data_IF_980998536779
#
_entry.id   IF_980998536779
#
_cell.length_a   1.000
_cell.length_b   1.000
_cell.length_c   1.000
_cell.angle_alpha   90.00
_cell.angle_beta   90.00
_cell.angle_gamma   90.00
#
_symmetry.space_group_name_H-M   'P 1'
#
loop_
_entity.id
_entity.type
_entity.pdbx_description
1 polymer ?
#
# COMPACT_ATOMS: atom_id res chain seq x y z
N UNK A 1 -7.66 14.05 -39.56
CA UNK A 1 -8.13 13.96 -38.19
C UNK A 1 -6.33 13.50 -37.48
N UNK A 2 -5.57 14.63 -36.21
CA UNK A 2 -4.92 13.25 -36.02
C UNK A 2 -5.34 12.38 -35.24
N UNK A 3 -4.22 11.40 -35.25
CA UNK A 3 -4.80 9.96 -34.24
C UNK A 3 -5.09 10.43 -32.84
N UNK A 4 -4.97 11.58 -31.68
CA UNK A 4 -5.04 11.90 -30.66
C UNK A 4 -6.81 12.60 -31.12
N UNK A 5 -6.66 13.33 -31.95
CA UNK A 5 -7.94 13.91 -31.88
C UNK A 5 -9.16 12.75 -32.27
N UNK A 6 -8.49 11.70 -32.83
CA UNK A 6 -9.96 10.19 -33.35
C UNK A 6 -9.77 9.73 -32.08
N UNK A 7 -8.71 9.29 -31.02
CA UNK A 7 -8.73 8.78 -29.16
C UNK A 7 -9.93 9.71 -28.68
N UNK A 8 -9.68 11.55 -28.91
CA UNK A 8 -10.91 12.34 -27.92
C UNK A 8 -11.49 11.91 -28.34
N UNK A 9 -12.40 11.87 -29.64
CA UNK A 9 -13.77 12.07 -30.40
C UNK A 9 -14.17 10.51 -29.95
N UNK A 10 -13.58 9.25 -30.30
CA UNK A 10 -14.01 8.15 -28.94
C UNK A 10 -14.26 8.25 -27.95
N UNK A 11 -13.27 8.79 -27.16
CA UNK A 11 -13.67 9.29 -25.52
C UNK A 11 -15.21 9.84 -25.37
N UNK A 12 -15.12 10.73 -26.26
CA UNK A 12 -16.73 11.89 -26.02
C UNK A 12 -17.91 10.38 -26.50
N UNK A 13 -17.76 9.70 -26.76
CA UNK A 13 -18.75 8.58 -26.92
C UNK A 13 -18.88 7.53 -25.81
N UNK A 14 -18.31 7.74 -24.83
CA UNK A 14 -18.07 7.06 -23.88
C UNK A 14 -18.77 7.37 -22.05
N UNK A 15 -19.64 6.84 -21.73
CA UNK A 15 -20.48 7.26 -20.54
C UNK A 15 -19.41 6.98 -18.96
N UNK A 16 -19.22 7.58 -18.13
CA UNK A 16 -18.74 6.95 -17.03
C UNK A 16 -19.47 6.47 -15.95
N UNK A 17 -19.26 5.78 -15.35
CA UNK A 17 -19.64 5.27 -14.16
C UNK A 17 -20.46 6.48 -13.79
N UNK A 18 -20.31 7.59 -13.68
CA UNK A 18 -21.41 8.83 -12.62
C UNK A 18 -22.45 9.39 -13.89
N UNK A 19 -22.23 8.56 -15.17
CA UNK A 19 -23.39 9.13 -16.27
C UNK A 19 -23.06 9.75 -16.91
N UNK A 20 -21.55 10.73 -16.66
CA UNK A 20 -21.19 12.16 -17.49
C UNK A 20 -20.04 11.45 -18.64
N UNK A 21 -20.58 12.06 -19.71
CA UNK A 21 -19.56 11.60 -20.96
C UNK A 21 -18.06 12.03 -20.96
N UNK A 22 -16.92 11.19 -21.07
CA UNK A 22 -15.78 11.19 -20.96
C UNK A 22 -15.06 12.32 -21.67
N UNK A 23 -14.54 13.54 -21.15
CA UNK A 23 -13.97 14.23 -22.07
C UNK A 23 -12.28 13.76 -21.90
N UNK A 24 -10.71 14.13 -22.75
CA UNK A 24 -10.01 14.16 -22.12
C UNK A 24 -9.38 15.54 -21.66
N UNK A 25 -9.01 15.74 -20.68
CA UNK A 25 -8.34 16.44 -20.08
C UNK A 25 -6.91 17.18 -20.62
N UNK A 26 -6.37 17.97 -20.80
CA UNK A 26 -5.25 18.73 -21.06
C UNK A 26 -3.96 17.73 -21.02
N UNK A 27 -3.89 17.31 -19.36
CA UNK A 27 -2.82 16.15 -18.99
C UNK A 27 -2.80 14.55 -19.68
N UNK A 28 -4.12 14.66 -19.87
CA UNK A 28 -4.08 13.28 -20.89
C UNK A 28 -4.23 13.55 -21.96
N UNK A 29 -4.22 14.48 -22.95
CA UNK A 29 -4.02 14.48 -24.27
C UNK A 29 -2.28 14.92 -24.17
N UNK A 30 -1.77 15.20 -22.97
CA UNK A 30 -0.08 15.51 -23.06
C UNK A 30 0.79 14.11 -22.89
N UNK A 31 0.00 13.23 -21.62
CA UNK A 31 1.00 11.85 -21.40
C UNK A 31 0.67 10.79 -22.57
N UNK A 32 -0.26 11.54 -23.39
CA UNK A 32 -0.51 10.12 -24.64
C UNK A 32 0.25 10.55 -26.25
N UNK A 33 0.55 12.11 -25.83
CA UNK A 33 1.29 12.71 -26.92
C UNK A 33 2.56 12.02 -27.65
N UNK A 34 3.92 11.43 -27.26
CA UNK A 34 4.54 9.99 -27.29
C UNK A 34 3.49 9.16 -28.22
N UNK A 35 2.80 8.83 -27.15
CA UNK A 35 2.16 7.57 -27.65
C UNK A 35 1.86 7.82 -29.21
N UNK A 36 1.01 8.62 -29.36
CA UNK A 36 -0.10 8.90 -30.50
C UNK A 36 1.18 9.61 -31.65
N UNK A 37 1.73 10.42 -31.38
CA UNK A 37 2.70 11.17 -32.61
C UNK A 37 4.04 10.62 -32.73
N UNK A 38 5.11 10.52 -31.51
CA UNK A 38 6.28 10.31 -31.60
C UNK A 38 6.45 8.58 -32.00
N UNK A 39 5.53 7.88 -31.75
CA UNK A 39 5.87 6.49 -31.85
C UNK A 39 6.44 6.11 -30.74
N UNK A 40 6.20 6.41 -29.75
CA UNK A 40 7.36 5.67 -28.63
C UNK A 40 6.80 4.53 -28.46
N UNK A 41 7.55 3.78 -28.56
CA UNK A 41 7.33 1.99 -28.25
C UNK A 41 7.13 1.98 -26.21
N UNK A 42 7.47 2.41 -25.69
CA UNK A 42 7.59 2.18 -24.60
C UNK A 42 6.58 3.90 -23.93
N UNK A 43 6.06 4.21 -22.92
CA UNK A 43 5.50 5.25 -22.29
C UNK A 43 5.21 5.06 -21.18
N UNK A 44 6.17 5.87 -20.02
CA UNK A 44 5.90 5.81 -19.11
C UNK A 44 5.14 6.78 -18.17
N UNK A 45 4.14 6.89 -17.67
CA UNK A 45 3.28 7.54 -16.88
C UNK A 45 3.63 7.41 -15.38
N UNK A 46 4.20 8.80 -14.35
CA UNK A 46 4.01 8.56 -13.12
C UNK A 46 2.73 9.52 -12.46
N UNK A 47 2.09 9.21 -12.12
CA UNK A 47 1.05 10.08 -11.69
C UNK A 47 0.03 9.79 -10.19
N UNK A 48 -0.22 10.87 -9.35
CA UNK A 48 -0.46 10.54 -8.11
C UNK A 48 -2.07 9.55 -7.95
N UNK A 49 -2.33 8.92 -7.16
CA UNK A 49 -3.43 8.83 -6.81
C UNK A 49 -5.16 9.33 -7.00
N UNK A 50 -6.21 8.68 -8.42
CA UNK A 50 -7.48 9.54 -8.52
C UNK A 50 -7.38 10.35 -9.74
N UNK A 51 -5.98 10.57 -10.46
CA UNK A 51 -6.38 11.09 -11.57
C UNK A 51 -6.46 10.20 -12.78
N UNK A 52 -7.51 9.31 -12.66
CA UNK A 52 -8.00 8.58 -13.73
C UNK A 52 -7.03 7.51 -14.57
N UNK A 53 -5.79 7.85 -14.42
CA UNK A 53 -4.99 6.78 -14.66
C UNK A 53 -5.73 5.43 -15.69
N UNK A 54 -6.12 4.64 -14.95
CA UNK A 54 -6.28 3.25 -15.30
C UNK A 54 -8.01 3.89 -16.23
N UNK A 55 -8.84 4.24 -15.90
CA UNK A 55 -9.91 4.57 -16.66
C UNK A 55 -9.67 5.55 -18.35
N UNK A 56 -8.61 6.34 -18.14
CA UNK A 56 -7.73 6.85 -19.35
C UNK A 56 -7.38 5.66 -19.98
N UNK A 57 -6.47 4.52 -19.76
CA UNK A 57 -5.88 3.63 -20.34
C UNK A 57 -7.18 2.55 -21.00
N UNK A 58 -7.83 2.05 -20.41
CA UNK A 58 -9.20 1.31 -20.56
C UNK A 58 -9.71 1.81 -21.43
N UNK A 59 -10.01 3.31 -21.93
CA UNK A 59 -10.71 3.94 -23.05
C UNK A 59 -9.52 3.70 -24.36
N UNK A 60 -8.19 3.93 -24.09
CA UNK A 60 -7.48 3.42 -25.05
C UNK A 60 -7.22 2.43 -25.68
N UNK A 61 -7.48 1.28 -24.40
CA UNK A 61 -7.66 -0.43 -25.04
C UNK A 61 -8.88 -0.72 -25.66
N UNK A 62 -9.56 -0.14 -25.74
CA UNK A 62 -11.43 -0.22 -26.34
C UNK A 62 -11.28 0.53 -28.03
N UNK A 63 -10.30 1.64 -28.00
CA UNK A 63 -10.15 2.83 -29.20
C UNK A 63 -9.20 1.81 -30.27
N UNK A 64 -8.25 1.33 -29.15
CA UNK A 64 -7.20 0.19 -30.24
C UNK A 64 -8.26 -0.82 -31.15
N UNK A 65 -8.52 -1.62 -29.92
CA UNK A 65 -9.40 -2.74 -30.07
C UNK A 65 -10.51 -2.60 -31.11
N UNK A 66 -11.22 -1.26 -31.45
CA UNK A 66 -11.82 -1.18 -32.60
C UNK A 66 -11.63 -0.36 -33.77
N UNK A 67 -10.31 0.59 -33.19
CA UNK A 67 -9.60 0.57 -34.69
C UNK A 67 -8.67 -0.31 -35.58
N UNK A 68 -8.29 -1.19 -34.95
CA UNK A 68 -7.37 -2.27 -35.73
C UNK A 68 -7.59 -3.42 -35.68
N UNK A 69 -7.37 -4.26 -36.76
CA UNK A 69 -8.29 -5.70 -37.15
C UNK A 69 -6.65 -6.71 -36.16
N UNK A 70 -7.63 -7.94 -35.88
CA UNK A 70 -6.73 -8.70 -34.93
C UNK A 70 -5.88 -8.05 -34.07
N UNK A 71 -6.30 -7.17 -33.34
CA UNK A 71 -5.69 -6.36 -31.96
C UNK A 71 -5.47 -7.48 -31.10
N UNK A 72 -4.31 -7.27 -30.39
CA UNK A 72 -3.86 -8.42 -29.39
C UNK A 72 -3.44 -6.97 -28.18
N UNK A 73 -4.28 -7.09 -27.02
CA UNK A 73 -4.20 -6.18 -25.96
C UNK A 73 -4.39 -6.77 -24.74
N UNK A 74 -2.95 -6.65 -24.18
CA UNK A 74 -2.90 -7.25 -22.54
C UNK A 74 -3.09 -6.36 -21.49
N UNK A 75 -3.49 -6.59 -20.54
CA UNK A 75 -3.40 -6.08 -19.72
C UNK A 75 -2.78 -6.88 -18.03
N UNK A 76 -1.60 -6.15 -17.70
CA UNK A 76 -0.64 -6.31 -16.44
C UNK A 76 -0.74 -5.79 -15.59
N UNK A 77 -0.68 -6.69 -14.28
CA UNK A 77 -0.20 -6.12 -13.16
C UNK A 77 -0.13 -6.63 -12.10
N UNK A 78 0.32 -6.18 -11.02
CA UNK A 78 0.76 -7.29 -9.63
C UNK A 78 0.47 -8.23 -9.96
N UNK A 79 -0.89 -7.69 -9.18
CA UNK A 79 -1.95 -9.23 -8.88
C UNK A 79 -2.94 -8.87 -9.66
N UNK A 80 -3.40 -10.11 -10.08
CA UNK A 80 -4.35 -10.53 -11.56
C UNK A 80 -5.68 -9.70 -10.79
N UNK A 81 -6.14 -9.72 -9.57
CA UNK A 81 -7.54 -9.13 -9.32
C UNK A 81 -6.97 -7.77 -9.43
N UNK A 82 -5.69 -6.58 -9.75
CA UNK A 82 -5.59 -5.60 -10.48
C UNK A 82 -5.65 -5.39 -11.23
N UNK A 83 -5.36 -5.61 -12.44
CA UNK A 83 -5.29 -6.13 -13.54
C UNK A 83 -7.18 -5.81 -14.16
N UNK A 84 -7.61 -6.87 -13.00
CA UNK A 84 -9.19 -7.29 -13.46
C UNK A 84 -10.10 -5.61 -13.10
N UNK A 85 -9.31 -4.61 -12.76
CA UNK A 85 -10.44 -3.23 -12.28
C UNK A 85 -10.18 -2.77 -13.79
N UNK A 86 -9.15 -2.63 -14.48
CA UNK A 86 -8.61 -1.89 -15.82
C UNK A 86 -9.80 -2.62 -16.54
N UNK A 87 -9.90 -3.77 -16.87
CA UNK A 87 -10.67 -4.56 -17.31
C UNK A 87 -12.29 -4.72 -16.95
N UNK A 88 -12.48 -4.35 -15.87
CA UNK A 88 -13.87 -4.12 -15.55
C UNK A 88 -14.16 -2.67 -16.00
N UNK A 89 -13.31 -1.24 -16.01
CA UNK A 89 -13.47 -0.07 -16.61
C UNK A 89 -14.20 -0.05 -17.95
N UNK A 90 -13.31 -0.72 -18.56
CA UNK A 90 -13.65 -1.60 -20.28
C UNK A 90 -15.08 -2.15 -20.22
N UNK A 91 -15.23 -3.17 -19.56
CA UNK A 91 -16.62 -3.95 -19.64
C UNK A 91 -17.64 -2.86 -19.55
N UNK A 92 -17.78 -1.80 -18.18
CA UNK A 92 -18.11 -0.75 -17.67
C UNK A 92 -18.85 0.25 -18.96
N UNK A 93 -17.53 0.66 -19.61
CA UNK A 93 -17.82 1.50 -21.04
C UNK A 93 -18.67 0.90 -22.02
N UNK A 94 -17.97 -0.33 -22.17
CA UNK A 94 -19.45 -1.58 -23.16
C UNK A 94 -20.41 -1.51 -22.74
N UNK A 95 -21.17 -1.95 -21.27
CA UNK A 95 -22.22 -2.02 -21.03
C UNK A 95 -23.18 -0.68 -20.86
N UNK A 96 -22.24 0.52 -21.07
CA UNK A 96 -23.07 1.69 -21.16
C UNK A 96 -23.05 2.32 -22.54
N UNK A 97 -22.52 1.47 -23.32
CA UNK A 97 -22.62 2.23 -24.89
C UNK A 97 -22.97 0.81 -25.85
N UNK A 98 -24.41 1.87 -26.41
CA UNK A 98 -25.25 0.54 -27.12
C UNK A 98 -24.28 0.67 -28.95
N UNK A 99 -23.87 1.37 -28.57
CA UNK A 99 -22.65 1.15 -30.11
C UNK A 99 -21.76 0.57 -29.96
N UNK A 100 -21.24 0.00 -28.76
CA UNK A 100 -20.16 -0.87 -28.55
C UNK A 100 -20.55 -1.65 -28.44
N UNK A 101 -21.78 -1.72 -27.51
CA UNK A 101 -22.53 -3.46 -27.49
C UNK A 101 -22.28 -4.49 -28.59
N UNK A 102 -23.02 -3.66 -29.78
CA UNK A 102 -23.25 -4.06 -30.73
C UNK A 102 -22.08 -4.82 -31.58
N UNK A 103 -20.68 -4.16 -31.30
CA UNK A 103 -19.10 -4.30 -31.54
C UNK A 103 -18.50 -5.51 -30.91
N UNK A 104 -19.06 -5.56 -29.46
CA UNK A 104 -17.54 -6.07 -28.70
C UNK A 104 -18.68 -6.86 -27.87
N UNK A 105 -17.87 -7.58 -27.12
CA UNK A 105 -18.23 -8.88 -26.24
C UNK A 105 -17.29 -9.25 -25.27
N UNK A 106 -18.06 -8.55 -24.09
CA UNK A 106 -17.57 -8.95 -22.39
C UNK A 106 -17.60 -10.36 -22.29
N UNK A 107 -16.46 -11.25 -21.89
CA UNK A 107 -16.25 -12.42 -21.29
C UNK A 107 -15.83 -11.64 -20.07
N UNK A 108 -15.84 -12.66 -18.71
CA UNK A 108 -14.86 -12.60 -17.21
C UNK A 108 -13.73 -12.16 -17.20
N UNK A 109 -12.71 -12.16 -18.56
CA UNK A 109 -11.85 -12.22 -18.56
C UNK A 109 -10.84 -11.77 -19.77
N UNK A 110 -11.98 -11.46 -20.60
CA UNK A 110 -11.75 -10.40 -22.04
C UNK A 110 -12.49 -9.94 -22.36
N UNK A 111 -12.70 -8.78 -22.95
CA UNK A 111 -13.49 -8.12 -24.40
C UNK A 111 -12.99 -8.12 -25.69
N UNK A 112 -13.71 -9.29 -26.47
CA UNK A 112 -13.12 -9.25 -27.79
C UNK A 112 -14.34 -8.51 -28.92
N UNK A 113 -13.46 -8.03 -30.21
CA UNK A 113 -14.41 -7.63 -31.01
C UNK A 113 -14.97 -8.62 -31.78
N UNK A 114 -16.03 -8.44 -32.38
CA UNK A 114 -17.06 -9.39 -32.86
C UNK A 114 -16.67 -10.05 -34.14
N UNK A 115 -16.16 -8.66 -34.91
CA UNK A 115 -15.91 -8.54 -36.24
C UNK A 115 -14.29 -8.27 -36.70
N UNK A 116 -13.82 -7.89 -36.10
CA UNK A 116 -12.52 -7.16 -36.59
C UNK A 116 -11.00 -8.33 -35.69
N UNK A 117 -11.91 -9.78 -35.09
CA UNK A 117 -11.49 -10.13 -34.42
C UNK A 117 -10.13 -10.06 -32.96
N UNK A 118 -9.85 -9.33 -32.84
CA UNK A 118 -8.90 -8.53 -31.67
C UNK A 118 -9.53 -8.98 -30.31
N UNK A 119 -8.18 -9.04 -29.27
CA UNK A 119 -9.28 -8.71 -28.06
C UNK A 119 -8.72 -7.91 -26.84
N UNK A 120 -9.16 -7.63 -25.78
CA UNK A 120 -8.36 -7.16 -24.30
C UNK A 120 -8.28 -8.02 -23.91
N UNK A 121 -7.03 -8.45 -23.01
CA UNK A 121 -7.63 -9.47 -22.12
C UNK A 121 -6.29 -9.48 -21.20
N UNK A 122 -6.37 -10.43 -20.07
CA UNK A 122 -5.50 -9.78 -18.90
C UNK A 122 -4.47 -11.08 -18.65
N UNK A 123 -2.97 -10.36 -18.52
CA UNK A 123 -2.43 -11.37 -18.51
C UNK A 123 -2.13 -12.09 -17.11
N UNK A 124 -1.60 -13.50 -16.99
CA UNK A 124 -1.62 -14.24 -15.78
C UNK A 124 -0.41 -13.17 -15.40
N UNK A 125 -0.02 -13.49 -13.83
CA UNK A 125 1.19 -12.88 -13.10
C UNK A 125 2.03 -14.35 -13.43
N UNK A 126 2.22 -15.46 -14.21
CA UNK A 126 2.56 -16.32 -14.31
C UNK A 126 3.59 -15.91 -15.52
N UNK A 127 4.56 -16.01 -15.67
CA UNK A 127 5.67 -15.82 -16.19
C UNK A 127 5.64 -16.62 -17.69
N UNK A 128 5.44 -18.29 -16.95
CA UNK A 128 5.73 -19.08 -18.02
C UNK A 128 4.85 -19.07 -19.05
N UNK A 129 3.86 -18.48 -18.93
CA UNK A 129 2.41 -18.37 -19.86
C UNK A 129 2.63 -17.39 -20.77
N UNK A 130 3.41 -16.43 -20.91
CA UNK A 130 3.81 -15.52 -21.49
C UNK A 130 4.57 -15.72 -22.84
N UNK A 131 5.72 -16.72 -22.43
CA UNK A 131 6.53 -16.78 -23.24
C UNK A 131 6.10 -16.68 -25.24
N UNK A 132 6.86 -16.50 -25.63
CA UNK A 132 6.35 -15.98 -27.22
C UNK A 132 4.98 -15.51 -27.49
N UNK A 133 4.51 -14.32 -26.28
CA UNK A 133 3.30 -13.67 -26.35
C UNK A 133 4.31 -12.50 -27.58
N UNK A 134 2.77 -12.22 -28.60
CA UNK A 134 3.03 -11.22 -29.49
C UNK A 134 1.68 -10.24 -29.21
N UNK A 135 2.32 -9.38 -28.89
CA UNK A 135 1.31 -7.70 -28.62
C UNK A 135 1.40 -6.56 -29.22
N UNK A 136 -0.07 -6.21 -29.36
CA UNK A 136 -0.13 -4.74 -30.11
C UNK A 136 0.29 -3.56 -28.84
N UNK A 137 -0.40 -3.74 -27.84
CA UNK A 137 -0.04 -2.96 -26.90
C UNK A 137 -0.24 -3.47 -25.67
N UNK A 138 0.75 -3.22 -24.99
CA UNK A 138 0.82 -3.95 -23.33
C UNK A 138 -0.04 -2.61 -22.37
N UNK A 139 -0.52 -2.78 -21.76
CA UNK A 139 -0.91 -1.81 -20.28
C UNK A 139 -0.73 -2.83 -19.27
N UNK A 140 0.39 -1.99 -18.12
CA UNK A 140 0.91 -2.34 -17.35
C UNK A 140 0.61 -1.24 -16.15
N UNK A 141 -0.33 -1.86 -15.48
CA UNK A 141 -0.59 -1.20 -14.27
C UNK A 141 -0.36 -1.35 -13.05
N UNK A 142 0.49 -0.08 -12.49
CA UNK A 142 0.90 0.45 -10.71
C UNK A 142 2.20 -0.63 -11.17
N UNK A 143 3.44 -0.50 -12.00
CA UNK A 143 4.57 -0.75 -11.79
C UNK A 143 5.32 -0.59 -10.70
N UNK A 144 5.26 0.05 -9.45
CA UNK A 144 5.72 0.19 -8.01
C UNK A 144 5.53 -1.64 -7.41
N UNK A 145 4.21 -2.03 -7.60
CA UNK A 145 3.97 -3.24 -6.95
C UNK A 145 4.34 -4.55 -7.46
N UNK A 146 5.07 -4.63 -8.78
CA UNK A 146 5.64 -5.82 -8.67
C UNK A 146 6.87 -6.12 -8.29
N UNK A 147 7.01 -7.07 -7.75
CA UNK A 147 8.26 -7.70 -7.09
C UNK A 147 9.60 -8.15 -7.96
N UNK A 148 9.15 -8.59 -9.42
CA UNK A 148 9.89 -9.11 -10.06
C UNK A 148 9.67 -8.22 -11.92
N UNK A 149 11.24 -8.16 -12.24
CA UNK A 149 11.38 -7.81 -13.52
C UNK A 149 10.70 -8.20 -14.36
N UNK A 150 10.48 -9.84 -14.67
CA UNK A 150 10.60 -10.75 -15.40
C UNK A 150 9.10 -10.14 -16.19
N UNK A 151 8.31 -10.26 -15.93
CA UNK A 151 7.06 -9.84 -16.50
C UNK A 151 7.15 -8.55 -17.46
N UNK A 152 7.67 -7.65 -17.22
CA UNK A 152 7.88 -6.71 -17.53
C UNK A 152 8.66 -6.61 -19.05
N UNK A 153 9.98 -7.74 -18.78
CA UNK A 153 11.03 -7.73 -20.11
C UNK A 153 9.71 -8.26 -20.91
N UNK A 154 9.29 -9.49 -20.52
CA UNK A 154 8.50 -10.40 -21.56
C UNK A 154 7.39 -9.71 -22.18
N UNK A 155 6.82 -9.27 -21.62
CA UNK A 155 5.83 -8.01 -22.43
C UNK A 155 6.52 -6.84 -23.26
N UNK A 156 7.92 -6.33 -22.87
CA UNK A 156 8.64 -5.67 -23.93
C UNK A 156 8.85 -6.24 -25.19
N UNK A 157 9.46 -7.79 -25.08
CA UNK A 157 9.99 -8.67 -25.53
C UNK A 157 8.95 -9.01 -26.70
N UNK A 158 7.75 -9.06 -26.16
CA UNK A 158 6.67 -9.40 -27.09
C UNK A 158 6.17 -8.45 -28.01
N UNK A 159 6.65 -6.66 -28.02
CA UNK A 159 6.25 -5.80 -28.70
C UNK A 159 7.00 -5.82 -29.69
N UNK A 160 8.59 -6.48 -29.95
CA UNK A 160 8.91 -6.59 -31.51
C UNK A 160 8.51 -7.15 -32.22
N UNK A 161 7.16 -8.41 -32.28
CA UNK A 161 7.15 -8.98 -33.82
C UNK A 161 5.69 -8.25 -34.77
N UNK A 162 5.37 -6.99 -33.83
CA UNK A 162 3.92 -6.39 -34.66
C UNK A 162 4.20 -5.02 -34.28
N UNK A 163 5.74 -4.78 -34.17
CA UNK A 163 5.86 -3.27 -33.46
C UNK A 163 4.69 -2.76 -32.60
N UNK A 164 4.55 -3.80 -31.46
CA UNK A 164 3.92 -3.04 -30.48
C UNK A 164 3.99 -1.87 -29.41
N UNK A 165 3.32 -1.50 -28.78
CA UNK A 165 3.61 -0.29 -27.85
C UNK A 165 3.76 -1.37 -26.41
N UNK A 166 3.66 -0.17 -25.37
CA UNK A 166 3.80 -0.91 -24.30
C UNK A 166 3.36 0.96 -23.61
N UNK A 167 1.97 1.25 -22.66
CA UNK A 167 2.12 2.46 -21.96
C UNK A 167 2.02 1.81 -20.45
N UNK A 168 2.84 2.32 -19.20
CA UNK A 168 2.94 1.92 -18.04
C UNK A 168 2.24 3.15 -17.11
N UNK A 169 1.35 2.45 -16.13
CA UNK A 169 0.81 3.71 -15.30
C UNK A 169 1.18 3.53 -13.90
N UNK A 170 1.76 4.41 -13.08
CA UNK A 170 2.08 3.88 -11.88
C UNK A 170 1.82 5.30 -11.22
N UNK A 171 2.30 5.19 -9.41
CA UNK A 171 2.82 6.46 -8.36
C UNK A 171 3.95 6.12 -7.99
N UNK A 172 4.60 7.12 -7.76
CA UNK A 172 5.97 6.69 -7.29
C UNK A 172 5.83 5.30 -6.15
N UNK A 173 7.42 5.02 -6.10
CA UNK A 173 7.48 4.12 -5.06
C UNK A 173 8.13 4.16 -3.93
N UNK A 174 8.63 3.56 -3.66
CA UNK A 174 9.96 3.28 -2.33
C UNK A 174 11.03 2.68 -2.37
N UNK A 175 11.28 1.40 -3.60
CA UNK A 175 12.11 0.80 -4.02
C UNK A 175 12.83 1.72 -4.77
N UNK A 176 13.80 2.02 -4.77
CA UNK A 176 14.97 2.86 -5.70
C UNK A 176 15.90 1.72 -6.53
N UNK A 177 15.76 0.50 -6.17
CA UNK A 177 16.02 -0.96 -6.84
C UNK A 177 15.12 -1.44 -7.88
N UNK A 178 13.73 -1.10 -7.83
CA UNK A 178 12.92 -1.48 -8.51
C UNK A 178 13.08 -1.21 -10.14
N UNK A 179 12.46 -1.93 -10.83
CA UNK A 179 12.00 -1.53 -12.59
C UNK A 179 12.00 -0.31 -12.80
N UNK A 180 10.15 0.16 -12.19
CA UNK A 180 10.22 1.53 -12.24
C UNK A 180 11.15 2.56 -11.63
N UNK A 181 11.41 2.33 -10.88
CA UNK A 181 12.91 3.19 -10.49
C UNK A 181 14.28 3.74 -11.45
N UNK A 182 14.74 2.39 -12.10
CA UNK A 182 15.29 2.03 -13.20
C UNK A 182 14.61 2.69 -14.85
N UNK A 183 13.38 2.31 -14.66
CA UNK A 183 13.07 3.06 -16.29
C UNK A 183 12.82 4.52 -15.98
N UNK A 184 12.57 5.21 -14.59
CA UNK A 184 12.50 6.70 -14.89
C UNK A 184 13.84 6.96 -14.54
N UNK A 185 14.84 6.52 -14.04
CA UNK A 185 16.55 7.24 -14.04
C UNK A 185 16.83 7.05 -15.69
N UNK A 186 16.74 6.09 -15.69
CA UNK A 186 17.27 6.12 -17.65
C UNK A 186 16.32 7.40 -18.80
N UNK A 187 14.95 7.57 -18.43
CA UNK A 187 14.86 8.61 -18.87
C UNK A 187 15.13 10.34 -18.49
N UNK A 188 15.78 10.12 -17.08
CA UNK A 188 16.00 11.47 -16.52
C UNK A 188 17.29 11.46 -17.04
N UNK A 189 18.36 11.07 -17.10
CA UNK A 189 19.68 10.57 -17.61
C UNK A 189 20.08 11.47 -18.91
N UNK A 190 18.74 11.24 -19.76
CA UNK A 190 19.29 11.47 -21.29
C UNK A 190 18.34 12.69 -21.76
N UNK A 191 18.14 13.54 -20.82
CA UNK A 191 17.76 14.74 -20.47
C UNK A 191 16.06 15.20 -20.51
N UNK A 192 15.92 15.87 -19.29
CA UNK A 192 14.29 16.00 -18.90
C UNK A 192 14.29 17.65 -18.76
N UNK A 193 12.96 17.93 -18.73
CA UNK A 193 12.40 19.51 -18.58
C UNK A 193 11.31 19.39 -18.15
N UNK A 194 11.26 20.05 -16.91
CA UNK A 194 10.26 20.66 -15.85
C UNK A 194 9.53 21.59 -15.95
N UNK A 195 8.31 21.43 -16.17
CA UNK A 195 7.74 22.94 -16.30
C UNK A 195 6.53 22.44 -14.75
N UNK A 196 7.01 23.62 -13.83
CA UNK A 196 5.79 23.49 -12.23
C UNK A 196 5.96 22.09 -11.94
N UNK A 197 5.19 21.07 -11.80
CA UNK A 197 4.76 19.98 -11.35
C UNK A 197 5.26 19.02 -12.58
N UNK A 198 4.90 19.34 -13.56
CA UNK A 198 5.23 18.41 -14.80
C UNK A 198 6.61 17.95 -15.10
N UNK A 199 7.03 16.77 -15.51
CA UNK A 199 8.13 16.45 -15.77
C UNK A 199 8.50 15.32 -17.33
N UNK A 200 8.65 16.23 -18.17
CA UNK A 200 8.85 14.96 -19.28
C UNK A 200 10.59 14.35 -19.48
N UNK A 201 10.55 13.63 -19.54
CA UNK A 201 11.39 12.89 -20.20
C UNK A 201 11.88 11.82 -21.02
N UNK A 202 12.86 11.06 -21.75
CA UNK A 202 12.84 9.92 -22.55
C UNK A 202 13.97 9.27 -22.94
N UNK A 203 14.13 8.68 -24.03
CA UNK A 203 15.45 8.67 -24.93
C UNK A 203 15.39 9.66 -26.06
N UNK A 204 16.63 9.73 -26.70
CA UNK A 204 16.67 10.49 -27.54
C UNK A 204 16.34 10.35 -29.12
N UNK A 205 16.00 9.12 -29.51
CA UNK A 205 16.24 7.91 -30.61
C UNK A 205 14.14 7.85 -30.12
N UNK A 206 13.36 8.77 -29.33
CA UNK A 206 12.71 8.71 -29.28
C UNK A 206 11.23 7.31 -28.83
N UNK A 207 12.13 6.06 -28.59
CA UNK A 207 11.78 4.79 -28.42
C UNK A 207 11.37 4.77 -26.66
N UNK A 208 11.34 5.47 -25.74
CA UNK A 208 11.06 5.76 -24.43
C UNK A 208 10.62 7.32 -24.10
N UNK A 209 9.40 6.83 -23.22
CA UNK A 209 8.98 8.30 -23.16
C UNK A 209 8.76 8.63 -21.60
N UNK A 210 8.77 9.38 -20.96
CA UNK A 210 8.14 9.81 -19.69
C UNK A 210 7.44 11.09 -19.20
N UNK A 211 6.75 10.47 -18.83
CA UNK A 211 5.51 11.74 -18.20
C UNK A 211 5.15 11.59 -16.74
N UNK A 212 5.88 12.64 -15.68
CA UNK A 212 5.74 12.86 -14.43
C UNK A 212 5.26 14.11 -14.15
N UNK A 213 3.72 13.62 -13.31
CA UNK A 213 3.19 15.04 -12.41
C UNK A 213 3.61 14.73 -10.54
N UNK A 214 4.66 15.56 -10.69
CA UNK A 214 5.14 15.17 -9.24
C UNK A 214 5.65 16.40 -8.26
N UNK A 215 5.56 16.51 -6.64
CA UNK A 215 6.72 17.85 -6.51
C UNK A 215 7.85 17.50 -6.49
N UNK A 216 8.73 18.41 -5.92
CA UNK A 216 9.97 18.25 -5.87
C UNK A 216 10.50 17.99 -4.70
N UNK A 217 10.79 17.41 -4.09
CA UNK A 217 11.70 16.78 -2.76
C UNK A 217 12.57 18.36 -2.57
N UNK A 218 12.29 18.52 -1.04
CA UNK A 218 13.34 19.68 -0.78
C UNK A 218 12.76 21.38 -1.12
N UNK A 219 12.16 21.53 -2.14
CA UNK A 219 11.65 22.66 -2.92
C UNK A 219 9.88 23.29 -2.76
N UNK A 220 9.22 21.54 -2.81
CA UNK A 220 7.52 22.47 -2.67
C UNK A 220 7.18 21.77 -1.21
N UNK A 221 6.46 22.76 -1.03
CA UNK A 221 5.97 22.18 0.70
C UNK A 221 5.21 21.04 0.31
N UNK A 222 4.77 19.51 0.89
CA UNK A 222 4.12 18.74 0.60
C UNK A 222 2.86 19.35 1.64
N UNK A 223 2.77 20.02 2.60
CA UNK A 223 1.88 20.14 3.39
C UNK A 223 0.82 21.39 2.76
N UNK A 224 1.08 22.35 2.14
CA UNK A 224 0.48 23.27 0.86
C UNK A 224 -0.26 22.64 -0.37
N UNK A 225 -1.83 22.14 0.08
CA UNK A 225 -2.51 21.68 -0.46
C UNK A 225 -3.10 22.46 -2.08
N UNK A 226 -2.55 23.72 -2.32
CA UNK A 226 -2.70 24.16 -3.66
C UNK A 226 -1.23 23.87 -4.13
N UNK A 227 -0.26 23.58 -3.89
CA UNK A 227 1.04 23.26 -4.23
C UNK A 227 0.58 21.78 -4.63
N UNK A 228 0.23 20.77 -3.69
CA UNK A 228 -0.05 19.35 -4.12
C UNK A 228 -1.36 19.26 -5.13
N UNK A 229 -1.61 19.94 -5.56
CA UNK A 229 -3.48 19.86 -6.51
C UNK A 229 -2.38 20.18 -8.06
N UNK A 230 -1.24 20.95 -7.77
CA UNK A 230 -0.60 20.80 -9.15
C UNK A 230 -0.07 20.01 -9.70
N UNK A 231 0.44 18.66 -9.04
CA UNK A 231 0.69 17.56 -8.96
C UNK A 231 -0.15 16.77 -9.51
N UNK A 232 -2.04 17.06 -9.03
CA UNK A 232 -2.89 16.03 -9.34
C UNK A 232 -3.85 16.98 -10.40
N UNK A 233 -3.06 16.96 -11.61
CA UNK A 233 -3.87 17.65 -12.51
C UNK A 233 -5.64 17.41 -12.67
N UNK A 234 -6.08 16.53 -12.53
CA UNK A 234 -7.50 16.29 -13.16
C UNK A 234 -8.17 17.14 -12.38
N UNK A 235 -8.98 17.28 -12.95
CA UNK A 235 -10.19 18.70 -12.50
C UNK A 235 -11.01 18.26 -11.31
N UNK A 236 -11.57 16.91 -11.58
CA UNK A 236 -12.60 16.38 -10.96
C UNK A 236 -11.62 16.21 -9.03
N UNK A 237 -10.66 16.24 -9.27
CA UNK A 237 -9.85 15.99 -7.97
C UNK A 237 -9.52 17.31 -7.88
N UNK A 238 -10.02 17.68 -6.67
CA UNK A 238 -10.47 19.18 -5.76
C UNK A 238 -9.43 19.34 -4.70
N UNK A 239 -9.28 20.38 -4.08
CA UNK A 239 -8.60 20.93 -3.10
C UNK A 239 -8.99 19.80 -1.70
N UNK A 240 -10.27 19.93 -2.19
CA UNK A 240 -11.07 19.51 -0.75
C UNK A 240 -11.06 18.22 -0.86
N UNK A 241 -10.79 17.62 -1.68
CA UNK A 241 -10.53 16.32 -1.49
C UNK A 241 -9.28 15.66 -1.33
N UNK A 242 -8.41 16.57 -1.53
CA UNK A 242 -6.86 16.30 -1.07
C UNK A 242 -6.65 16.51 0.49
N UNK A 243 -7.70 17.51 0.93
CA UNK A 243 -7.86 18.24 2.22
C UNK A 243 -8.60 17.28 3.08
N UNK A 244 -9.87 16.24 2.53
CA UNK A 244 -9.83 14.98 3.40
C UNK A 244 -9.50 13.88 3.28
N UNK A 245 -8.15 13.98 2.78
CA UNK A 245 -7.63 12.51 2.82
C UNK A 245 -5.93 12.99 3.51
N UNK A 246 -5.50 14.46 3.21
CA UNK A 246 -4.55 14.57 4.06
C UNK A 246 -4.83 14.74 5.69
N UNK A 247 -6.17 14.77 5.81
CA UNK A 247 -6.75 14.74 7.45
C UNK A 247 -6.78 13.86 7.75
N UNK A 248 -7.05 12.68 7.21
CA UNK A 248 -7.37 11.22 7.54
C UNK A 248 -6.78 10.82 8.55
N UNK A 249 -7.35 10.61 10.09
CA UNK A 249 -6.41 9.49 10.85
C UNK A 249 -5.49 8.61 10.09
N UNK A 250 -6.23 7.45 8.92
CA UNK A 250 -5.78 6.75 8.76
C UNK A 250 -4.74 7.13 7.56
N UNK A 251 -4.28 8.12 7.40
CA UNK A 251 -2.73 8.59 6.02
C UNK A 251 -1.76 8.62 6.49
N UNK A 252 -0.74 7.98 6.51
CA UNK A 252 0.25 7.93 6.81
C UNK A 252 1.27 9.52 6.18
N UNK A 253 2.00 9.46 6.75
CA UNK A 253 2.81 10.76 6.00
C UNK A 253 3.21 9.74 4.44
N UNK A 254 4.03 8.67 4.16
CA UNK A 254 4.40 8.17 3.62
C UNK A 254 3.82 7.96 2.45
N UNK A 255 2.40 7.57 3.12
CA UNK A 255 1.33 7.52 1.80
C UNK A 255 0.81 8.88 1.10
N UNK A 256 0.75 10.12 1.73
CA UNK A 256 0.51 11.26 1.31
C UNK A 256 1.89 11.56 0.53
N UNK A 257 2.99 11.42 0.60
CA UNK A 257 3.83 11.98 -0.54
C UNK A 257 4.03 10.93 -1.61
N UNK A 258 4.02 9.54 -1.56
CA UNK A 258 3.72 9.39 -2.41
C UNK A 258 2.57 9.13 -3.51
N UNK A 259 1.04 9.22 -2.61
CA UNK A 259 0.29 8.88 -3.72
C UNK A 259 -0.55 9.84 -3.80
N UNK A 260 -0.40 11.27 -3.11
CA UNK A 260 -0.90 12.64 -3.05
C UNK A 260 0.03 13.63 -4.11
N UNK A 261 1.49 13.37 -3.30
CA UNK A 261 2.67 14.30 -4.11
C UNK A 261 3.26 13.77 -4.76
N UNK A 262 3.26 12.48 -5.60
CA UNK A 262 4.18 11.44 -5.80
C UNK A 262 5.37 11.38 -6.08
N UNK A 263 6.24 12.09 -4.79
CA UNK A 263 7.46 11.77 -4.32
C UNK A 263 7.66 10.58 -3.91
N UNK A 264 8.98 10.46 -3.87
CA UNK A 264 9.44 8.52 -3.85
C UNK A 264 10.16 8.66 -2.65
N UNK A 265 9.55 8.01 -1.65
CA UNK A 265 9.90 7.46 -0.14
C UNK A 265 11.44 6.40 -0.52
N UNK A 266 12.04 6.98 0.62
CA UNK A 266 13.04 5.74 0.75
C UNK A 266 12.80 5.07 1.72
N UNK A 267 12.57 3.79 1.34
CA UNK A 267 12.26 2.00 2.35
C UNK A 267 11.42 2.23 3.31
N UNK A 268 11.47 1.54 4.44
CA UNK A 268 10.08 1.31 5.19
C UNK A 268 9.72 3.21 5.60
N UNK A 269 8.80 3.89 5.57
CA UNK A 269 8.20 4.72 5.91
C UNK A 269 7.69 5.10 7.86
N UNK A 270 8.05 6.17 7.93
CA UNK A 270 8.28 6.45 9.57
C UNK A 270 6.59 6.17 9.74
N UNK A 271 6.09 5.94 10.52
CA UNK A 271 5.44 4.73 10.68
C UNK A 271 3.91 5.92 12.05
N UNK A 272 4.81 6.99 12.44
CA UNK A 272 4.14 7.96 13.27
C UNK A 272 4.66 9.10 12.54
N UNK A 273 3.61 10.67 12.59
CA UNK A 273 4.02 12.08 12.28
C UNK A 273 5.45 12.22 13.54
N UNK A 274 5.98 13.17 12.99
CA UNK A 274 7.08 13.45 14.02
C UNK A 274 6.30 14.13 15.54
N UNK A 275 6.92 13.84 16.99
CA UNK A 275 6.26 14.39 17.65
C UNK A 275 4.92 13.40 18.01
N UNK A 276 4.19 12.45 17.38
CA UNK A 276 3.08 12.15 17.72
C UNK A 276 3.03 11.19 19.09
N UNK A 277 4.54 10.72 19.12
CA UNK A 277 4.60 10.21 20.09
C UNK A 277 4.47 11.14 21.58
N UNK A 278 5.58 11.92 21.23
CA UNK A 278 6.03 12.92 22.61
C UNK A 278 4.86 13.09 23.13
N UNK A 279 3.94 13.89 21.87
CA UNK A 279 2.61 14.16 23.04
C UNK A 279 1.71 13.68 23.66
N UNK A 280 1.79 12.25 23.34
CA UNK A 280 0.99 11.24 24.36
C UNK A 280 2.17 10.98 25.79
N UNK A 281 3.18 11.93 26.08
CA UNK A 281 3.86 11.83 27.31
C UNK A 281 3.05 12.47 28.44
N UNK A 282 2.59 11.29 29.56
CA UNK A 282 1.60 12.11 30.51
C UNK A 282 2.84 11.31 31.72
N UNK A 283 3.15 12.23 32.66
CA UNK A 283 3.86 12.27 34.08
C UNK A 283 3.13 11.21 35.07
N UNK A 284 2.01 11.51 34.68
CA UNK A 284 0.92 11.35 35.67
C UNK A 284 0.61 9.87 35.62
N UNK A 285 1.05 8.92 34.18
CA UNK A 285 0.53 7.68 33.20
C UNK A 285 1.23 6.60 34.26
N UNK A 286 0.57 6.36 35.53
CA UNK A 286 1.32 5.19 36.33
C UNK A 286 -0.19 3.95 36.21
N UNK A 287 -0.53 2.90 35.98
CA UNK A 287 -1.06 2.30 36.53
C UNK A 287 -1.63 1.26 37.79
N UNK A 288 -1.97 1.73 38.28
CA UNK A 288 -2.79 1.66 40.08
C UNK A 288 -2.52 0.17 40.32
N UNK A 289 -2.16 -0.25 41.23
CA UNK A 289 -2.35 -1.57 42.06
C UNK A 289 -3.59 -2.06 41.69
N UNK A 290 -4.03 -3.72 41.55
CA UNK A 290 -5.22 -3.81 41.17
C UNK A 290 -6.42 -3.40 40.20
N UNK A 291 -5.59 -2.73 39.20
CA UNK A 291 -6.50 -2.49 37.95
C UNK A 291 -6.53 -3.42 37.02
N UNK A 292 -7.50 -3.65 36.26
CA UNK A 292 -7.43 -4.44 35.32
C UNK A 292 -6.92 -4.01 33.97
N UNK A 293 -5.85 -4.84 33.62
CA UNK A 293 -5.04 -5.09 32.33
C UNK A 293 -4.89 -5.61 31.21
N UNK A 294 -4.74 -5.47 30.25
CA UNK A 294 -4.26 -6.41 29.41
C UNK A 294 -2.96 -6.58 28.73
N UNK A 295 -2.42 -7.64 29.28
CA UNK A 295 -1.07 -7.99 28.58
C UNK A 295 -1.02 -8.02 26.84
N UNK A 296 -0.24 -7.41 26.49
CA UNK A 296 0.93 -8.18 24.80
C UNK A 296 2.36 -8.67 25.21
N UNK A 297 2.20 -9.94 24.83
CA UNK A 297 3.91 -10.16 24.33
C UNK A 297 4.17 -10.58 23.02
N UNK A 298 5.76 -10.53 23.15
CA UNK A 298 5.80 -10.33 21.79
C UNK A 298 7.52 -11.03 22.17
N UNK A 299 7.83 -12.30 21.64
CA UNK A 299 9.16 -13.46 22.01
C UNK A 299 9.77 -13.33 20.74
N UNK A 300 11.27 -12.97 20.76
CA UNK A 300 12.00 -12.99 19.68
C UNK A 300 12.46 -14.23 19.79
N UNK A 301 13.09 -15.28 18.86
CA UNK A 301 13.80 -16.72 18.93
C UNK A 301 15.18 -16.11 18.48
N UNK A 302 15.96 -14.76 18.21
CA UNK A 302 17.15 -14.98 17.64
C UNK A 302 17.51 -13.53 17.73
N UNK A 303 18.83 -12.98 18.30
CA UNK A 303 19.40 -11.77 18.68
C UNK A 303 18.48 -10.43 18.53
N UNK A 304 17.46 -10.85 19.11
CA UNK A 304 16.41 -9.70 19.27
C UNK A 304 16.11 -9.69 21.01
N UNK A 305 15.23 -8.53 21.22
CA UNK A 305 14.70 -8.43 22.43
C UNK A 305 12.90 -9.25 22.45
N UNK A 306 12.81 -9.39 23.94
CA UNK A 306 11.33 -9.82 24.33
C UNK A 306 10.77 -8.96 24.85
N UNK A 307 9.25 -8.34 24.96
CA UNK A 307 8.71 -7.48 25.54
C UNK A 307 7.55 -7.67 26.22
N UNK A 308 6.78 -7.44 27.37
CA UNK A 308 6.13 -7.18 28.45
C UNK A 308 4.98 -6.41 27.81
N UNK A 309 4.38 -6.22 27.68
CA UNK A 309 3.61 -4.42 27.28
C UNK A 309 1.97 -4.52 28.33
N UNK A 310 1.93 -3.88 29.49
CA UNK A 310 0.77 -3.69 29.78
C UNK A 310 0.01 -2.43 29.28
N UNK A 311 -1.70 -2.59 29.63
CA UNK A 311 -2.47 -1.65 28.60
C UNK A 311 -3.37 -1.64 29.94
N UNK A 312 -3.48 -0.41 30.57
CA UNK A 312 -4.87 -0.48 31.35
C UNK A 312 -5.59 1.25 30.74
N UNK A 313 -7.54 0.93 30.62
CA UNK A 313 -7.94 2.01 30.21
C UNK A 313 -8.45 3.16 31.69
N UNK A 314 -8.03 4.20 31.28
CA UNK A 314 -8.19 5.15 32.49
C UNK A 314 -9.43 5.43 32.56
N UNK A 315 -10.00 6.04 33.60
CA UNK A 315 -11.10 6.44 33.87
C UNK A 315 -11.50 7.53 32.75
N UNK A 316 -10.74 8.25 32.57
CA UNK A 316 -11.40 9.71 31.15
C UNK A 316 -11.22 9.22 30.16
N UNK A 317 -10.85 7.82 29.41
CA UNK A 317 -10.96 6.57 28.52
C UNK A 317 -9.34 6.81 28.04
N UNK A 318 -8.42 7.41 28.51
CA UNK A 318 -7.43 7.15 27.82
C UNK A 318 -6.71 5.71 28.24
N UNK A 319 -5.70 5.38 27.10
CA UNK A 319 -5.14 4.20 27.79
C UNK A 319 -3.36 4.57 27.77
N UNK A 320 -3.40 4.03 29.39
CA UNK A 320 -1.86 3.95 30.02
C UNK A 320 -1.48 2.88 29.46
N UNK A 321 -0.13 2.87 29.05
CA UNK A 321 1.41 1.96 28.64
C UNK A 321 1.99 1.91 29.50
N UNK A 322 2.42 0.64 30.17
CA UNK A 322 3.96 0.15 30.28
C UNK A 322 4.55 -1.06 29.76
N UNK A 323 6.39 -0.90 29.64
CA UNK A 323 6.31 -2.09 29.09
C UNK A 323 7.62 -2.40 29.86
N UNK A 324 7.78 -3.62 29.74
CA UNK A 324 9.06 -4.43 30.08
C UNK A 324 9.93 -4.88 29.46
N UNK A 325 11.44 -4.60 28.40
CA UNK A 325 12.20 -5.16 27.62
C UNK A 325 12.62 -6.10 28.06
N UNK A 326 13.15 -7.57 27.24
CA UNK A 326 14.30 -8.35 28.14
C UNK A 326 14.99 -8.58 26.94
N UNK A 327 16.52 -8.31 27.09
CA UNK A 327 17.50 -8.34 25.80
C UNK A 327 18.07 -9.69 25.96
N UNK A 328 18.44 -10.58 25.38
CA UNK A 328 19.74 -11.32 25.31
C UNK A 328 21.01 -11.14 26.28
N UNK A 329 21.58 -12.17 26.93
CA UNK A 329 22.46 -11.57 28.48
C UNK A 329 23.54 -12.78 27.87
N UNK A 330 25.28 -11.74 27.86
CA UNK A 330 25.97 -12.64 27.36
C UNK A 330 26.23 -13.02 25.92
N UNK A 331 26.49 -14.10 25.89
CA UNK A 331 27.09 -14.83 24.67
C UNK A 331 25.58 -15.39 23.93
N UNK A 332 24.36 -15.26 24.68
CA UNK A 332 23.45 -15.67 24.09
C UNK A 332 23.00 -14.98 22.96
N UNK A 333 22.01 -15.98 21.86
CA UNK A 333 21.54 -15.38 20.96
C UNK A 333 20.00 -14.83 21.09
N UNK A 334 19.41 -15.63 22.37
CA UNK A 334 17.95 -15.56 22.44
C UNK A 334 18.02 -15.46 23.95
N UNK A 335 16.67 -14.54 24.53
CA UNK A 335 16.24 -13.89 25.66
C UNK A 335 15.78 -15.21 26.10
N UNK A 336 15.98 -15.41 27.39
CA UNK A 336 15.59 -16.62 28.48
C UNK A 336 14.08 -16.48 28.76
N UNK A 337 13.64 -17.49 28.10
CA UNK A 337 11.53 -16.86 28.41
C UNK A 337 11.16 -17.26 29.71
N UNK A 338 11.63 -17.62 30.38
CA UNK A 338 11.51 -18.11 31.70
C UNK A 338 11.89 -16.47 32.89
N UNK A 339 12.42 -15.80 32.19
CA UNK A 339 12.02 -14.33 32.72
C UNK A 339 11.05 -13.81 32.15
N UNK A 340 10.04 -13.66 31.09
CA UNK A 340 9.09 -13.34 30.26
C UNK A 340 7.91 -13.98 31.72
N UNK A 341 7.69 -15.30 31.35
CA UNK A 341 6.74 -15.85 31.82
C UNK A 341 6.64 -15.07 33.51
N UNK A 342 7.69 -15.26 33.92
CA UNK A 342 7.91 -14.51 35.42
C UNK A 342 7.22 -13.41 35.73
N UNK A 343 7.87 -12.57 34.84
CA UNK A 343 7.23 -11.06 34.34
C UNK A 343 5.59 -10.83 34.12
N UNK A 344 4.89 -11.62 33.45
CA UNK A 344 3.38 -12.18 33.45
C UNK A 344 2.70 -12.44 34.58
N UNK A 345 3.84 -13.42 35.32
CA UNK A 345 3.13 -13.86 36.48
C UNK A 345 3.67 -12.64 38.06
N UNK A 346 4.24 -11.69 37.49
CA UNK A 346 4.27 -10.68 38.65
C UNK A 346 3.64 -9.59 38.46
N UNK A 347 2.63 -9.41 37.14
CA UNK A 347 1.76 -8.57 37.03
C UNK A 347 0.69 -9.15 37.17
N UNK A 348 0.40 -10.51 36.84
CA UNK A 348 -0.68 -11.13 37.62
C UNK A 348 -0.95 -10.90 39.44
N UNK A 349 0.22 -10.98 40.05
CA UNK A 349 0.12 -10.79 41.28
C UNK A 349 -0.16 -9.53 41.96
N UNK A 350 0.06 -8.21 41.10
CA UNK A 350 0.19 -6.98 40.98
C UNK A 350 -1.16 -6.06 40.40
N UNK A 351 -1.87 -6.56 39.14
CA UNK A 351 -2.96 -6.51 38.60
C UNK A 351 -3.53 -7.58 38.37
N UNK A 352 -5.18 -7.33 37.95
CA UNK A 352 -5.86 -8.29 37.96
C UNK A 352 -6.17 -7.84 35.98
N UNK A 353 -5.26 -8.84 35.77
CA UNK A 353 -4.81 -9.64 33.99
C UNK A 353 -5.96 -9.95 33.78
N UNK A 354 -6.96 -9.41 32.38
CA UNK A 354 -7.84 -9.79 31.99
C UNK A 354 -7.07 -10.87 31.10
N UNK A 355 -6.54 -10.21 30.21
CA UNK A 355 -5.90 -11.43 28.88
C UNK A 355 -4.68 -11.13 28.29
N UNK A 356 -3.85 -12.10 28.07
CA UNK A 356 -2.33 -12.17 27.70
C UNK A 356 -2.36 -12.75 26.07
N UNK A 357 -2.20 -11.41 25.25
CA UNK A 357 -2.13 -11.49 23.87
C UNK A 357 -0.87 -11.63 23.78
N UNK A 358 -0.73 -12.65 22.10
CA UNK A 358 0.55 -13.25 22.15
C UNK A 358 0.65 -13.59 20.87
N UNK A 359 1.73 -13.98 20.21
CA UNK A 359 1.86 -14.50 18.84
C UNK A 359 2.36 -16.65 19.18
N UNK A 360 1.67 -17.52 18.58
CA UNK A 360 1.83 -18.89 18.93
C UNK A 360 3.02 -19.43 18.17
N UNK A 361 3.53 -18.95 17.34
CA UNK A 361 4.92 -18.95 16.59
C UNK A 361 6.06 -19.22 17.56
N UNK A 362 6.41 -18.60 19.04
CA UNK A 362 7.67 -18.94 19.84
C UNK A 362 7.30 -18.93 21.30
N UNK A 363 5.91 -18.66 21.45
CA UNK A 363 5.47 -18.79 22.90
C UNK A 363 4.45 -19.73 23.39
N UNK A 364 3.99 -20.60 21.98
CA UNK A 364 2.89 -21.67 22.69
C UNK A 364 3.17 -22.35 24.05
N UNK A 365 4.82 -23.00 24.02
CA UNK A 365 4.38 -23.67 25.33
C UNK A 365 4.70 -22.98 26.61
N UNK A 366 5.15 -22.04 26.68
CA UNK A 366 5.08 -21.15 27.67
C UNK A 366 3.42 -20.31 28.31
N UNK A 367 2.72 -20.04 26.78
CA UNK A 367 1.61 -20.10 27.39
C UNK A 367 0.35 -21.08 27.56
N UNK A 368 0.95 -22.61 27.20
CA UNK A 368 0.03 -23.20 27.76
C UNK A 368 0.36 -23.62 29.39
N UNK A 369 1.62 -23.52 29.94
CA UNK A 369 1.71 -23.17 31.24
C UNK A 369 1.17 -21.84 32.06
N UNK A 370 1.71 -21.43 31.57
CA UNK A 370 0.11 -20.05 31.97
C UNK A 370 -1.07 -19.93 32.32
N UNK A 371 -1.29 -20.84 31.30
CA UNK A 371 -3.05 -20.88 31.08
C UNK A 371 -3.29 -22.23 32.16
N UNK A 372 -2.69 -22.92 32.51
CA UNK A 372 -2.62 -24.21 33.33
C UNK A 372 -2.82 -23.36 35.11
N UNK A 373 -2.20 -22.17 35.05
CA UNK A 373 -1.69 -21.42 36.03
C UNK A 373 -3.15 -20.16 36.49
N UNK A 374 -4.04 -20.11 35.51
CA UNK A 374 -5.22 -19.66 35.45
C UNK A 374 -5.05 -18.47 34.87
N UNK A 375 -4.19 -18.15 33.80
CA UNK A 375 -4.28 -16.68 33.07
C UNK A 375 -5.26 -17.41 31.61
N UNK A 376 -5.53 -16.11 31.20
CA UNK A 376 -6.73 -16.37 29.97
C UNK A 376 -5.63 -15.81 28.41
N UNK A 377 -5.19 -16.67 27.80
CA UNK A 377 -4.15 -16.99 27.14
C UNK A 377 -4.84 -16.69 25.51
N UNK A 378 -4.18 -15.66 24.85
CA UNK A 378 -5.01 -15.25 23.80
C UNK A 378 -3.90 -15.27 22.52
N UNK A 379 -4.10 -16.11 21.26
CA UNK A 379 -3.90 -16.81 20.28
C UNK A 379 -4.16 -15.24 19.64
N UNK A 380 -3.27 -14.56 19.08
CA UNK A 380 -2.82 -13.44 18.27
C UNK A 380 -2.06 -13.51 17.21
N UNK A 381 -2.32 -14.74 15.65
CA UNK A 381 -0.69 -14.60 15.23
C UNK A 381 -0.37 -13.38 14.25
N UNK A 382 0.51 -13.52 14.22
CA UNK A 382 1.45 -11.81 13.26
C UNK A 382 1.13 -12.25 11.73
N UNK A 383 -0.18 -12.55 11.48
CA UNK A 383 -0.30 -12.71 10.13
C UNK A 383 -0.80 -11.34 9.31
N UNK A 384 -0.22 -11.10 8.09
CA UNK A 384 -0.42 -10.33 7.43
C UNK A 384 -1.89 -8.67 7.78
N UNK A 385 -2.73 -9.76 7.67
CA UNK A 385 -4.55 -9.50 8.09
C UNK A 385 -4.68 -8.61 8.91
N UNK A 386 -4.42 -9.30 10.61
CA UNK A 386 -4.35 -9.20 12.19
C UNK A 386 -3.46 -7.84 12.59
N UNK A 387 -2.06 -8.35 11.99
CA UNK A 387 -1.15 -7.14 12.03
C UNK A 387 -1.16 -5.77 11.81
N UNK A 388 -2.25 -5.84 10.07
CA UNK A 388 -2.59 -4.60 9.97
C UNK A 388 -4.28 -4.13 9.94
N UNK A 389 -4.77 -4.58 11.14
CA UNK A 389 -5.58 -3.82 11.79
C UNK A 389 -5.24 -3.44 13.15
N UNK A 390 -4.33 -4.05 13.51
CA UNK A 390 -3.79 -4.22 14.97
C UNK A 390 -2.96 -2.65 15.00
N UNK A 391 -2.17 -2.36 13.84
CA UNK A 391 -1.44 -1.70 13.51
C UNK A 391 -2.01 -0.33 13.24
N UNK A 392 -2.86 -0.20 12.36
CA UNK A 392 -3.78 1.03 11.85
C UNK A 392 -4.65 1.67 13.57
N UNK A 393 -5.21 0.79 14.10
CA UNK A 393 -6.31 0.97 15.70
C UNK A 393 -4.99 1.52 16.62
N UNK A 394 -3.41 1.38 16.90
CA UNK A 394 -2.69 1.66 17.87
C UNK A 394 -2.19 2.85 16.76
N UNK A 395 -2.10 3.20 15.45
CA UNK A 395 -1.52 4.17 14.97
C UNK A 395 -3.01 5.48 15.33
N UNK A 396 -4.39 5.23 15.08
CA UNK A 396 -5.28 5.74 15.34
C UNK A 396 -5.26 6.49 16.70
N UNK A 397 -4.77 5.58 17.31
CA UNK A 397 -4.90 5.60 19.18
C UNK A 397 -4.20 6.88 19.53
N UNK A 398 -2.92 6.59 18.81
CA UNK A 398 -1.47 7.38 19.54
C UNK A 398 -1.83 8.93 18.74
N UNK A 399 -2.16 8.61 17.23
CA UNK A 399 -2.36 10.14 16.70
C UNK A 399 -3.48 11.07 16.71
N UNK A 400 -4.63 10.23 17.87
CA UNK A 400 -5.67 10.96 18.16
C UNK A 400 -6.06 11.41 19.98
N UNK A 401 -4.29 10.77 20.54
CA UNK A 401 -4.68 11.18 21.50
C UNK A 401 -4.64 10.64 22.79
N UNK A 402 -5.15 9.38 22.61
CA UNK A 402 -5.98 8.30 22.75
C UNK A 402 -5.15 7.41 23.90
N UNK A 403 -3.29 7.11 23.37
CA UNK A 403 -2.77 6.71 24.70
C UNK A 403 -1.85 7.91 25.64
N UNK A 404 -1.15 7.30 27.05
CA UNK A 404 -0.34 7.61 27.60
C UNK A 404 0.19 7.12 28.22
N UNK A 405 1.33 7.92 28.52
CA UNK A 405 2.83 6.65 28.92
C UNK A 405 3.62 8.01 29.60
N UNK A 406 4.62 7.37 30.65
CA UNK A 406 5.28 8.17 31.67
C UNK A 406 6.67 8.28 31.15
N UNK A 407 7.02 8.44 29.73
CA UNK A 407 8.57 8.58 29.19
C UNK A 407 9.04 7.91 29.43
N UNK A 408 8.83 6.43 29.36
CA UNK A 408 9.73 5.41 29.26
C UNK A 408 11.00 5.43 27.88
N UNK A 409 12.25 5.52 28.47
CA UNK A 409 13.43 5.37 27.44
C UNK A 409 13.43 4.38 25.96
N UNK A 410 13.02 3.45 27.06
CA UNK A 410 13.22 2.04 26.06
C UNK A 410 11.87 1.92 25.09
N UNK A 411 10.79 1.80 25.82
CA UNK A 411 9.97 2.02 24.71
C UNK A 411 9.86 3.06 23.78
N UNK A 412 9.69 3.79 24.13
CA UNK A 412 9.91 5.32 23.37
C UNK A 412 11.06 4.79 21.79
N UNK A 413 12.11 3.99 22.36
CA UNK A 413 12.91 3.75 21.32
C UNK A 413 12.58 2.71 20.23
N UNK A 414 11.92 1.91 21.00
CA UNK A 414 11.10 0.61 20.13
C UNK A 414 10.11 0.99 19.38
N UNK A 415 8.94 2.06 19.82
CA UNK A 415 7.90 3.36 19.31
C UNK A 415 8.73 4.00 17.86
N UNK A 416 9.68 4.25 18.07
CA UNK A 416 10.49 5.38 16.99
C UNK A 416 10.76 4.39 15.96
N UNK A 417 11.84 3.07 16.41
CA UNK A 417 12.49 2.08 15.42
C UNK A 417 11.55 1.60 14.56
N UNK A 418 10.22 1.82 14.86
CA UNK A 418 8.61 1.61 13.76
C UNK A 418 9.13 1.62 12.80
N UNK A 419 8.52 1.39 11.74
CA UNK A 419 8.40 1.45 10.35
C UNK A 419 7.16 0.54 9.36
N UNK A 420 6.80 1.06 8.56
CA UNK A 420 5.23 0.56 7.89
C UNK A 420 6.00 -0.23 6.58
N UNK A 421 5.53 -1.38 6.65
CA UNK A 421 5.77 -2.33 5.37
C UNK A 421 4.04 -2.08 4.56
N UNK A 422 4.05 -1.49 3.15
CA UNK A 422 3.07 -1.72 2.64
C UNK A 422 2.74 -2.98 1.92
N UNK A 423 1.33 -3.31 2.02
CA UNK A 423 0.66 -4.38 1.12
C UNK A 423 -0.73 -4.79 0.71
N UNK A 424 -1.09 -5.12 -0.46
CA UNK A 424 -2.55 -5.31 -0.71
C UNK A 424 -3.76 -4.51 -0.14
N UNK A 425 -3.79 -4.73 1.14
CA UNK A 425 -5.12 -4.59 1.91
C UNK A 425 -4.70 -3.67 2.71
N UNK A 426 -3.32 -2.81 2.86
CA UNK A 426 -3.00 -2.02 4.31
C UNK A 426 -1.79 -1.76 4.05
N UNK A 427 -1.03 -1.27 5.54
CA UNK A 427 0.00 -1.72 5.81
C UNK A 427 0.16 -2.12 7.18
N UNK A 428 1.64 -2.32 8.10
CA UNK A 428 1.76 -3.02 9.01
C UNK A 428 2.92 -2.47 9.44
N UNK A 429 3.43 -3.17 10.99
CA UNK A 429 4.23 -2.42 11.56
C UNK A 429 5.29 -3.18 11.29
N UNK A 430 6.45 -3.06 11.40
CA UNK A 430 7.61 -3.88 10.36
C UNK A 430 9.04 -3.29 11.31
N UNK A 431 10.50 -3.90 11.44
CA UNK A 431 11.22 -3.38 11.78
C UNK A 431 11.88 -2.05 10.83
N UNK A 432 12.36 -1.32 10.72
CA UNK A 432 12.94 -0.26 10.18
C UNK A 432 14.36 -0.55 9.37
N UNK A 433 15.12 0.23 8.63
CA UNK A 433 15.99 -0.44 8.15
C UNK A 433 17.56 -0.27 9.04
N UNK A 434 17.19 0.64 10.34
CA UNK A 434 17.93 0.69 11.22
C UNK A 434 17.82 -1.11 12.04
N UNK A 435 17.08 -1.82 11.86
CA UNK A 435 17.17 -3.20 12.66
C UNK A 435 17.43 -3.02 14.13
N UNK A 436 16.61 -2.10 14.67
CA UNK A 436 16.49 -1.97 16.00
C UNK A 436 15.34 -2.54 16.57
N UNK A 437 15.47 -2.96 17.75
CA UNK A 437 14.16 -3.91 17.86
C UNK A 437 13.20 -2.85 17.60
N UNK A 438 11.64 -3.49 18.19
CA UNK A 438 10.51 -3.38 18.19
C UNK A 438 9.56 -4.30 18.86
N UNK A 439 10.13 -4.63 19.56
CA UNK A 439 9.17 -5.77 20.03
C UNK A 439 7.84 -5.49 21.32
N UNK A 440 8.29 -4.25 21.67
CA UNK A 440 7.71 -3.50 22.69
C UNK A 440 6.38 -2.47 22.01
N UNK A 441 6.94 -2.48 20.65
CA UNK A 441 5.88 -1.58 19.73
C UNK A 441 4.63 -2.61 19.69
N UNK A 442 5.34 -3.79 18.82
CA UNK A 442 4.54 -5.07 18.44
C UNK A 442 3.46 -5.67 19.86
N UNK A 443 4.02 -5.71 20.57
CA UNK A 443 3.68 -6.32 22.35
C UNK A 443 2.43 -5.40 22.38
N UNK A 444 2.39 -3.20 22.29
CA UNK A 444 1.60 -2.79 22.90
C UNK A 444 0.43 -3.30 21.56
N UNK A 445 0.62 -3.50 20.28
CA UNK A 445 -0.43 -3.14 19.25
C UNK A 445 -1.17 -4.92 19.45
N UNK A 446 -0.36 -6.00 19.48
CA UNK A 446 -1.55 -7.44 20.08
C UNK A 446 -2.08 -7.02 21.61
N UNK A 447 -1.78 -6.04 22.41
CA UNK A 447 -2.18 -6.04 23.84
C UNK A 447 -3.38 -4.69 23.20
N UNK A 448 -3.36 -3.85 22.17
CA UNK A 448 -4.48 -2.84 22.09
C UNK A 448 -5.15 -3.78 21.67
N UNK A 449 -4.93 -4.91 20.23
CA UNK A 449 -6.21 -5.31 19.44
C UNK A 449 -7.47 -6.12 20.31
N UNK A 450 -6.85 -6.40 21.79
CA UNK A 450 -7.45 -6.85 22.49
C UNK A 450 -8.12 -6.50 24.30
N UNK A 451 -7.76 -4.75 23.86
CA UNK A 451 -8.68 -3.95 25.00
C UNK A 451 -9.86 -4.01 24.80
N UNK A 452 -10.76 -3.92 23.72
CA UNK A 452 -12.43 -3.57 23.53
C UNK A 452 -12.44 -5.09 22.90
N UNK A 453 -11.78 -6.10 22.48
CA UNK A 453 -12.67 -7.14 22.47
C UNK A 453 -13.17 -7.73 23.95
N UNK A 454 -14.44 -7.82 23.69
CA UNK A 454 -15.20 -8.84 25.04
C UNK A 454 -14.56 -9.87 25.36
N UNK A 455 -14.66 -10.63 26.58
CA UNK A 455 -13.83 -11.90 26.87
C UNK A 455 -15.21 -13.09 25.96
N UNK A 456 -14.79 -13.14 24.90
CA UNK A 456 -15.68 -14.34 24.63
C UNK A 456 -14.59 -15.11 23.90
N UNK A 457 -15.07 -16.55 24.91
CA UNK A 457 -13.51 -17.52 24.53
C UNK A 457 -14.69 -18.64 23.33
N UNK A 458 -13.95 -18.18 21.95
CA UNK A 458 -14.48 -19.18 21.18
C UNK A 458 -13.63 -20.42 20.68
N UNK A 459 -13.38 -21.24 22.11
CA UNK A 459 -12.86 -22.08 22.28
C UNK A 459 -13.47 -23.52 22.33
N UNK A 460 -13.78 -24.55 21.88
CA UNK A 460 -14.72 -25.76 21.55
C UNK A 460 -14.91 -26.01 23.23
N UNK A 461 -16.11 -25.94 23.71
CA UNK A 461 -16.95 -26.22 24.63
C UNK A 461 -16.79 -27.51 24.52
N UNK A 462 -15.56 -28.62 25.50
CA UNK A 462 -15.91 -29.75 25.90
C UNK A 462 -16.81 -29.94 26.59
N UNK A 463 -17.93 -31.08 26.06
CA UNK A 463 -19.42 -31.40 27.26
C UNK A 463 -18.26 -32.46 27.88
N UNK A 464 -18.06 -32.36 29.25
CA UNK A 464 -17.87 -33.79 29.75
C UNK A 464 -19.63 -34.47 30.18
N UNK A 465 -19.87 -35.40 29.13
CA UNK A 465 -20.52 -36.31 29.89
C UNK A 465 -19.81 -37.85 30.25
#
# INVERSE_FOLDING_TARGET
>A
MAPLDDFADFCRQLTLDSGQRMGLEPFQRTMLGEYFFAGARETLILLPKGNAKTTTLAALALFELCTRADAEIVIAAAARDQAGIMLRQAAGFVRRSPALQARLTVKQREVAHRQLGGRVRILASDVDTADGLIVDLALVDELHRHHSPELYAVLRDGLGKRNGRMVTISTAGWDRNSVLWKARQSALERGAVRDGAYLRGGHPDGSFALHEWSLVEGRDDPDDLAVVKRANPLSALTVEHLRARHESPTTTRGEWLRFACNIWTEGEDEWLPADAWDACTDPDAEIPARAEVVLGVDVATKRDTSAVVRLWRRPDGRVVVEAEVYAPRGDSTAVDLSLVEAAIRRNADRYDVRTVAYDPWSFARSAEELSDGGLLMVEVPQSAERMTTASQDLYTAIVGGEIAHGGDPTLAAHVRAGAVKQHERGWRLVKGKSRRPIDALIAMALAHSQLDAGATYDGPLVEWL
#
